data_IF_824841961054
#
_entry.id   IF_824841961054
#
_cell.length_a   1.000
_cell.length_b   1.000
_cell.length_c   1.000
_cell.angle_alpha   90.00
_cell.angle_beta   90.00
_cell.angle_gamma   90.00
#
_symmetry.space_group_name_H-M   'P 1'
#
loop_
_entity.id
_entity.type
_entity.pdbx_description
1 polymer ?
#
# COMPACT_ATOMS: atom_id res chain seq x y z
N UNK A 1 -22.81 7.41 19.51
CA UNK A 1 -21.94 8.43 18.52
C UNK A 1 -22.79 8.55 17.61
N UNK A 2 -23.32 9.84 17.07
CA UNK A 2 -24.30 10.14 16.19
C UNK A 2 -23.94 9.99 14.63
N UNK A 3 -25.27 9.21 13.99
CA UNK A 3 -24.89 8.85 12.23
C UNK A 3 -25.36 9.65 11.79
N UNK A 4 -24.28 10.83 11.25
CA UNK A 4 -24.75 12.43 10.73
C UNK A 4 -24.31 11.69 8.84
N UNK A 5 -26.14 11.79 8.95
CA UNK A 5 -26.12 12.16 7.31
C UNK A 5 -25.57 11.66 6.15
N UNK A 6 -24.87 10.13 6.47
CA UNK A 6 -24.48 9.52 5.10
C UNK A 6 -25.75 9.50 4.14
N UNK A 7 -25.86 10.11 2.98
CA UNK A 7 -26.95 9.49 1.85
C UNK A 7 -26.80 8.03 1.41
N UNK A 8 -27.74 7.52 1.76
CA UNK A 8 -27.76 6.05 0.81
C UNK A 8 -27.28 6.03 -0.48
N UNK A 9 -26.63 5.26 -1.42
CA UNK A 9 -26.31 5.42 -2.29
C UNK A 9 -26.57 3.53 -3.04
N UNK A 10 -26.76 4.16 -4.07
CA UNK A 10 -27.16 2.48 -4.63
C UNK A 10 -26.33 2.03 -5.55
N UNK A 11 -26.32 0.43 -5.03
CA UNK A 11 -25.71 -0.20 -5.56
C UNK A 11 -24.81 0.08 -7.26
N UNK A 12 -25.51 0.15 -8.11
CA UNK A 12 -25.29 1.07 -9.17
C UNK A 12 -24.15 2.00 -9.05
N UNK A 13 -25.26 2.68 -8.10
CA UNK A 13 -23.86 4.19 -7.98
C UNK A 13 -22.64 3.79 -7.39
N UNK A 14 -22.60 2.72 -6.59
CA UNK A 14 -21.41 2.18 -5.77
C UNK A 14 -20.52 1.63 -6.53
N UNK A 15 -20.93 0.91 -7.96
CA UNK A 15 -20.29 0.20 -8.64
C UNK A 15 -19.54 1.24 -9.58
N UNK A 16 -20.24 1.96 -9.98
CA UNK A 16 -19.84 2.99 -11.06
C UNK A 16 -18.71 3.93 -10.10
N UNK A 17 -18.78 4.15 -8.63
CA UNK A 17 -17.79 4.95 -8.32
C UNK A 17 -16.44 4.43 -8.20
N UNK A 18 -16.58 3.14 -7.69
CA UNK A 18 -15.33 1.70 -7.37
C UNK A 18 -14.69 1.66 -9.06
N UNK A 19 -15.23 1.59 -10.07
CA UNK A 19 -14.76 1.30 -11.57
C UNK A 19 -14.35 2.49 -11.53
N UNK A 20 -14.61 3.51 -11.33
CA UNK A 20 -14.12 4.91 -11.66
C UNK A 20 -12.28 5.40 -10.63
N UNK A 21 -12.68 4.95 -9.17
CA UNK A 21 -11.53 4.65 -8.25
C UNK A 21 -10.56 4.00 -8.44
N UNK A 22 -11.01 2.83 -9.35
CA UNK A 22 -9.65 2.06 -9.27
C UNK A 22 -9.05 2.43 -10.72
N UNK A 23 -9.45 2.94 -11.96
CA UNK A 23 -9.10 3.24 -12.47
C UNK A 23 -8.27 4.59 -12.70
N UNK A 24 -8.59 5.25 -11.89
CA UNK A 24 -8.03 6.76 -11.08
C UNK A 24 -6.83 5.94 -10.49
N UNK A 25 -6.69 5.14 -9.50
CA UNK A 25 -5.85 4.88 -8.94
C UNK A 25 -4.38 3.53 -9.36
N UNK A 26 -5.10 3.50 -10.82
CA UNK A 26 -4.10 2.56 -11.97
C UNK A 26 -3.44 3.42 -12.40
N UNK A 27 -4.18 4.64 -12.68
CA UNK A 27 -3.31 5.37 -13.70
C UNK A 27 -2.13 6.54 -12.92
N UNK A 28 -2.91 6.96 -11.48
CA UNK A 28 -1.64 7.40 -10.78
C UNK A 28 -0.42 6.49 -10.63
N UNK A 29 -1.06 5.32 -10.08
CA UNK A 29 0.14 4.45 -9.90
C UNK A 29 1.34 4.54 -10.62
N UNK A 30 1.13 4.64 -12.36
CA UNK A 30 1.60 4.57 -13.97
C UNK A 30 2.26 6.47 -13.71
N UNK A 31 1.79 7.31 -13.44
CA UNK A 31 2.02 8.77 -12.87
C UNK A 31 2.75 9.12 -12.05
N UNK A 32 3.34 8.35 -11.20
CA UNK A 32 3.78 8.15 -10.11
C UNK A 32 5.32 8.27 -10.39
N UNK A 33 5.46 6.74 -11.61
CA UNK A 33 6.84 6.54 -12.03
C UNK A 33 6.96 5.17 -10.72
N UNK A 34 6.03 4.32 -10.45
CA UNK A 34 6.11 3.08 -9.83
C UNK A 34 6.17 2.52 -10.79
N UNK A 35 7.41 2.42 -11.66
CA UNK A 35 7.92 1.22 -12.63
C UNK A 35 7.77 0.20 -11.84
N UNK A 36 7.10 -1.07 -12.01
CA UNK A 36 6.76 -2.00 -11.84
C UNK A 36 7.61 -2.48 -12.46
N UNK A 37 8.75 -2.50 -12.77
CA UNK A 37 10.11 -3.47 -13.23
C UNK A 37 11.09 -2.62 -12.13
N UNK A 38 11.16 -3.98 -11.73
CA UNK A 38 12.47 -4.75 -11.12
C UNK A 38 13.91 -4.05 -11.34
N UNK A 39 13.89 -2.73 -10.38
CA UNK A 39 14.65 -2.09 -9.55
C UNK A 39 14.61 -2.26 -8.17
N UNK A 40 15.01 -2.93 -7.24
CA UNK A 40 14.86 -2.85 -5.84
C UNK A 40 15.74 -1.55 -5.81
N UNK A 41 15.01 -0.59 -5.41
CA UNK A 41 15.39 1.26 -4.96
C UNK A 41 16.38 0.39 -4.10
N UNK A 42 17.51 1.07 -3.86
CA UNK A 42 18.55 1.08 -2.62
C UNK A 42 18.23 2.09 -1.69
N UNK A 43 17.21 3.18 -2.32
CA UNK A 43 16.31 4.24 -1.31
C UNK A 43 14.94 4.02 -1.46
N UNK A 44 14.02 2.52 -1.29
CA UNK A 44 12.98 2.58 -0.54
C UNK A 44 12.39 2.92 0.73
N UNK A 45 11.69 3.97 0.88
CA UNK A 45 11.07 4.38 1.86
C UNK A 45 9.58 3.46 2.09
N UNK A 46 9.70 3.47 3.48
CA UNK A 46 8.57 2.84 4.28
C UNK A 46 7.40 3.81 3.96
N UNK A 47 6.50 3.34 2.89
CA UNK A 47 5.42 4.04 2.57
C UNK A 47 4.23 5.41 4.07
N UNK A 48 4.68 4.38 4.49
CA UNK A 48 3.86 4.89 5.86
C UNK A 48 4.69 6.29 6.91
N UNK A 49 6.07 6.31 7.02
CA UNK A 49 6.51 7.12 7.58
C UNK A 49 7.48 8.04 6.76
N UNK A 50 7.70 7.30 5.60
CA UNK A 50 8.42 8.17 4.61
C UNK A 50 9.84 8.30 5.04
N UNK A 51 10.55 7.04 5.57
CA UNK A 51 12.00 6.66 5.83
C UNK A 51 12.21 5.81 5.96
N UNK A 52 13.61 5.29 5.53
CA UNK A 52 14.50 4.44 4.44
C UNK A 52 15.27 3.69 5.73
N UNK A 53 15.09 4.28 7.20
CA UNK A 53 16.03 3.74 8.46
C UNK A 53 15.33 2.18 8.89
N UNK A 54 16.12 1.52 8.27
CA UNK A 54 15.65 -0.45 8.90
C UNK A 54 16.51 -0.50 9.96
N UNK A 55 15.76 -1.23 10.96
CA UNK A 55 16.39 -2.04 11.79
C UNK A 55 16.76 -3.65 11.97
N UNK A 56 17.55 -4.43 12.83
CA UNK A 56 17.02 -6.00 12.88
C UNK A 56 15.82 -6.26 13.45
N UNK A 57 14.82 -4.86 14.26
CA UNK A 57 14.25 -5.28 14.78
C UNK A 57 12.43 -5.15 13.96
N UNK A 58 13.32 -4.17 12.91
CA UNK A 58 11.97 -3.28 11.84
C UNK A 58 12.53 -3.26 10.39
N UNK A 59 12.68 -4.40 9.87
CA UNK A 59 12.99 -4.44 8.57
C UNK A 59 12.01 -3.81 7.37
N UNK A 60 12.62 -3.15 6.55
CA UNK A 60 11.75 -2.93 5.53
C UNK A 60 11.17 -4.05 4.68
N UNK A 61 9.90 -4.19 4.44
CA UNK A 61 8.83 -5.76 3.94
C UNK A 61 8.63 -5.09 2.84
N UNK A 62 8.68 -5.75 1.53
CA UNK A 62 8.43 -5.89 0.33
C UNK A 62 6.50 -6.00 0.19
N UNK A 63 5.63 -5.81 -0.63
CA UNK A 63 4.66 -7.16 -1.02
C UNK A 63 4.86 -7.66 -2.33
N UNK A 64 4.85 -8.84 -2.25
CA UNK A 64 5.37 -9.39 -3.76
C UNK A 64 4.00 -9.03 -4.67
N UNK A 65 3.21 -8.62 -4.79
CA UNK A 65 1.86 -8.37 -5.23
C UNK A 65 1.49 -7.05 -5.94
N UNK A 66 2.18 -5.70 -5.19
CA UNK A 66 2.51 -4.31 -5.21
C UNK A 66 3.36 -3.86 -5.19
N UNK A 67 4.40 -4.54 -4.70
CA UNK A 67 5.71 -3.89 -4.66
C UNK A 67 6.15 -2.97 -3.55
N UNK A 68 5.03 -2.20 -2.72
CA UNK A 68 4.96 -1.30 -1.74
C UNK A 68 6.20 -2.09 -0.48
N UNK A 69 6.76 -0.74 -0.05
CA UNK A 69 7.31 -1.03 0.95
C UNK A 69 7.19 -0.17 2.11
N UNK A 70 7.46 -1.36 3.22
CA UNK A 70 6.97 -0.84 4.44
C UNK A 70 7.31 -1.37 5.95
N UNK A 71 8.01 -0.48 7.02
CA UNK A 71 8.69 -0.94 7.91
C UNK A 71 7.59 -2.02 8.60
N UNK A 72 8.26 -3.23 9.37
CA UNK A 72 7.68 -4.27 9.67
C UNK A 72 7.04 -3.63 10.95
N UNK A 73 7.05 -2.75 12.23
CA UNK A 73 6.46 -1.96 12.94
C UNK A 73 6.00 -1.21 12.62
N UNK A 74 5.76 -0.43 11.34
CA UNK A 74 4.69 0.22 10.75
C UNK A 74 3.45 -0.48 10.30
N UNK A 75 3.59 -1.74 9.56
CA UNK A 75 2.65 -2.60 9.11
C UNK A 75 2.06 -3.13 10.44
N UNK A 76 2.71 -3.65 11.42
CA UNK A 76 2.10 -4.06 12.47
C UNK A 76 2.42 -5.31 12.65
N UNK A 77 3.30 -5.87 12.14
CA UNK A 77 3.94 -6.98 11.90
C UNK A 77 4.77 -7.55 13.32
N UNK A 78 4.11 -8.91 14.46
CA UNK A 78 5.08 -8.86 15.26
C UNK A 78 6.13 -9.50 15.12
N UNK A 79 5.93 -10.99 14.18
CA UNK A 79 7.22 -11.58 13.36
C UNK A 79 6.79 -11.99 11.94
N UNK A 80 7.83 -12.07 11.52
CA UNK A 80 7.55 -12.83 10.29
C UNK A 80 8.42 -13.92 10.55
N UNK A 81 7.56 -15.15 10.15
CA UNK A 81 8.68 -16.50 9.91
C UNK A 81 9.20 -16.82 8.87
N UNK A 82 10.21 -17.22 9.48
CA UNK A 82 11.32 -17.88 8.48
C UNK A 82 11.42 -18.82 7.21
N UNK A 83 10.67 -18.22 5.98
CA UNK A 83 10.51 -18.95 5.07
C UNK A 83 11.13 -19.85 4.68
N UNK A 84 10.78 -21.14 4.67
CA UNK A 84 11.17 -22.46 3.77
C UNK A 84 11.81 -22.25 2.47
N UNK A 85 13.02 -21.67 2.25
CA UNK A 85 13.67 -21.70 0.99
C UNK A 85 13.79 -23.27 0.47
#
# INVERSE_FOLDING_TARGET
RSKRGLRQVKEEEFELLIDRLEKESHFQALVNGDDLGQSIDEDALCVICLDGECSNCNAILFCDMCNMAVHQECYGVPYVPEGNT
#
